data_IF_175522808543
#
_entry.id   IF_175522808543
#
_cell.length_a   1.000
_cell.length_b   1.000
_cell.length_c   1.000
_cell.angle_alpha   90.00
_cell.angle_beta   90.00
_cell.angle_gamma   90.00
#
_symmetry.space_group_name_H-M   'P 1'
#
loop_
_entity.id
_entity.type
_entity.pdbx_description
1 polymer ?
#
# COMPACT_ATOMS: atom_id res chain seq x y z
N UNK A 1 -21.85 -18.40 30.12
CA UNK A 1 -21.64 -17.32 28.89
C UNK A 1 -20.05 -17.53 28.74
N UNK A 2 -19.42 -17.92 27.90
CA UNK A 2 -18.17 -18.38 26.91
C UNK A 2 -18.04 -16.88 26.19
N UNK A 3 -17.08 -16.66 26.21
CA UNK A 3 -16.54 -15.42 25.74
C UNK A 3 -16.46 -15.85 23.99
N UNK A 4 -16.64 -15.43 23.00
CA UNK A 4 -15.91 -15.62 21.59
C UNK A 4 -14.42 -14.33 21.55
N UNK A 5 -13.75 -15.79 21.75
CA UNK A 5 -12.88 -14.77 20.71
C UNK A 5 -12.53 -14.35 19.57
N UNK A 6 -11.97 -13.32 19.19
CA UNK A 6 -12.12 -12.99 17.68
C UNK A 6 -10.52 -13.73 17.46
N UNK A 7 -11.13 -14.79 16.40
CA UNK A 7 -10.13 -15.41 15.34
C UNK A 7 -9.92 -14.48 14.43
N UNK A 8 -8.92 -13.72 14.53
CA UNK A 8 -7.95 -12.82 13.29
C UNK A 8 -7.15 -13.56 12.12
N UNK A 9 -8.05 -13.92 11.22
CA UNK A 9 -7.74 -14.42 10.32
C UNK A 9 -7.63 -13.54 8.81
N UNK A 10 -5.85 -13.16 9.17
CA UNK A 10 -4.96 -12.74 8.31
C UNK A 10 -3.87 -14.24 7.79
N UNK A 11 -4.77 -15.53 7.26
CA UNK A 11 -4.07 -16.55 6.10
C UNK A 11 -3.48 -15.77 5.18
N UNK A 12 -2.53 -15.85 4.75
CA UNK A 12 -1.57 -16.24 4.03
C UNK A 12 -2.53 -16.88 2.49
N UNK A 13 -2.53 -16.11 1.42
CA UNK A 13 -3.28 -17.25 0.49
C UNK A 13 -3.09 -18.78 0.54
N UNK A 14 -3.58 -19.59 0.96
CA UNK A 14 -3.43 -20.86 1.06
C UNK A 14 -4.35 -22.01 0.11
N UNK A 15 -3.69 -23.36 -0.24
CA UNK A 15 -4.83 -24.08 -0.87
C UNK A 15 -5.30 -24.88 0.12
N UNK A 16 -6.54 -24.87 0.03
CA UNK A 16 -7.42 -25.89 0.94
C UNK A 16 -8.48 -26.93 0.17
N UNK A 17 -7.58 -28.12 0.05
CA UNK A 17 -7.98 -29.21 -0.46
C UNK A 17 -9.94 -29.40 0.90
N UNK A 18 -10.99 -29.67 0.56
CA UNK A 18 -12.05 -29.97 0.57
C UNK A 18 -12.86 -31.48 0.33
N UNK A 19 -13.26 -31.95 1.53
CA UNK A 19 -14.36 -33.36 0.84
C UNK A 19 -15.58 -32.65 0.30
N UNK A 20 -16.21 -33.11 -0.29
CA UNK A 20 -17.51 -32.46 -1.30
C UNK A 20 -18.50 -33.02 -0.39
N UNK A 21 -18.27 -33.96 0.35
CA UNK A 21 -19.36 -34.85 1.08
C UNK A 21 -19.60 -34.51 2.19
N UNK A 22 -18.66 -33.86 3.17
CA UNK A 22 -18.40 -32.85 4.54
C UNK A 22 -19.22 -31.83 4.21
N UNK A 23 -19.11 -30.97 3.22
CA UNK A 23 -19.90 -29.33 2.81
C UNK A 23 -21.30 -29.73 2.68
N UNK A 24 -21.86 -29.11 3.41
CA UNK A 24 -23.57 -29.07 3.36
C UNK A 24 -23.58 -28.01 2.12
N UNK A 25 -24.88 -28.08 1.78
CA UNK A 25 -25.75 -27.77 0.56
C UNK A 25 -25.02 -25.92 0.88
N UNK A 26 -25.96 -26.14 2.11
CA UNK A 26 -25.68 -24.35 2.31
C UNK A 26 -23.84 -23.39 2.28
N UNK A 27 -23.24 -24.60 3.23
CA UNK A 27 -21.75 -23.88 3.37
C UNK A 27 -21.18 -23.61 1.51
N UNK A 28 -21.51 -24.31 0.86
CA UNK A 28 -21.53 -24.58 -0.65
C UNK A 28 -21.73 -23.23 -1.21
N UNK A 29 -22.92 -23.02 -0.78
CA UNK A 29 -24.15 -21.91 -1.49
C UNK A 29 -23.01 -20.35 -0.99
N UNK A 30 -22.80 -20.89 0.43
CA UNK A 30 -22.08 -19.65 0.95
C UNK A 30 -20.42 -18.73 0.54
N UNK A 31 -19.39 -20.41 0.26
CA UNK A 31 -18.48 -20.23 -0.60
C UNK A 31 -18.56 -19.73 -2.01
N UNK A 32 -19.70 -19.83 -2.81
CA UNK A 32 -19.94 -19.40 -3.83
C UNK A 32 -19.67 -18.36 -3.76
N UNK A 33 -21.07 -17.77 -2.79
CA UNK A 33 -21.78 -16.22 -3.21
C UNK A 33 -20.30 -15.33 -2.61
N UNK A 34 -18.95 -15.46 -2.12
CA UNK A 34 -18.02 -15.18 -1.83
C UNK A 34 -16.86 -15.59 -2.80
N UNK A 35 -16.90 -16.49 -3.80
CA UNK A 35 -16.21 -17.05 -4.70
C UNK A 35 -16.09 -15.74 -6.01
N UNK A 36 -14.70 -15.70 -6.58
CA UNK A 36 -14.53 -14.81 -7.51
C UNK A 36 -14.62 -15.76 -8.68
N UNK A 37 -14.45 -16.69 -8.63
CA UNK A 37 -14.81 -17.64 -9.95
C UNK A 37 -14.96 -19.22 -9.26
N UNK A 38 -15.74 -19.50 -9.26
CA UNK A 38 -16.14 -21.39 -9.19
C UNK A 38 -15.88 -21.88 -11.06
N UNK A 39 -15.29 -23.38 -10.45
CA UNK A 39 -15.18 -23.78 -12.31
C UNK A 39 -15.35 -25.39 -11.06
N UNK A 40 -16.38 -25.87 -12.38
CA UNK A 40 -17.14 -26.87 -12.61
C UNK A 40 -17.32 -28.37 -13.41
N UNK A 41 -16.25 -29.38 -12.88
CA UNK A 41 -15.73 -30.33 -13.63
C UNK A 41 -16.89 -31.26 -14.52
N UNK A 42 -18.09 -31.16 -14.27
CA UNK A 42 -19.35 -31.22 -14.90
C UNK A 42 -19.80 -30.33 -16.29
N UNK A 43 -19.58 -28.87 -15.78
CA UNK A 43 -19.52 -27.61 -16.63
C UNK A 43 -19.08 -27.92 -18.06
N UNK A 44 -18.56 -29.01 -18.31
CA UNK A 44 -17.37 -28.96 -19.98
C UNK A 44 -16.27 -28.82 -19.22
N UNK A 45 -15.19 -28.00 -20.61
CA UNK A 45 -14.10 -28.30 -20.24
C UNK A 45 -13.80 -26.82 -19.71
N UNK A 46 -12.71 -26.65 -19.09
CA UNK A 46 -11.93 -25.26 -18.56
C UNK A 46 -11.98 -24.13 -19.27
N UNK A 47 -11.66 -24.71 -20.69
CA UNK A 47 -11.66 -23.27 -21.98
C UNK A 47 -12.85 -22.90 -21.89
N UNK A 48 -14.13 -23.85 -22.22
CA UNK A 48 -15.28 -23.45 -22.94
C UNK A 48 -15.76 -22.37 -21.21
N UNK A 49 -15.70 -23.22 -20.01
CA UNK A 49 -16.21 -22.24 -18.91
C UNK A 49 -15.39 -20.62 -18.85
N UNK A 50 -14.60 -21.00 -19.23
CA UNK A 50 -13.40 -19.51 -19.05
C UNK A 50 -14.07 -18.56 -20.59
N UNK A 51 -14.55 -19.19 -21.71
CA UNK A 51 -14.83 -18.31 -22.89
C UNK A 51 -15.95 -17.61 -22.83
N UNK A 52 -17.07 -18.82 -21.89
CA UNK A 52 -18.18 -18.38 -21.98
C UNK A 52 -18.26 -17.22 -21.17
N UNK A 53 -17.80 -16.98 -19.31
CA UNK A 53 -17.57 -15.73 -18.78
C UNK A 53 -16.95 -14.64 -19.46
N UNK A 54 -16.11 -14.77 -20.18
CA UNK A 54 -15.04 -13.76 -20.95
C UNK A 54 -16.39 -13.42 -21.81
N UNK A 55 -17.14 -14.15 -22.83
CA UNK A 55 -18.14 -13.36 -23.25
C UNK A 55 -18.90 -12.64 -22.47
N UNK A 56 -19.53 -13.25 -21.44
CA UNK A 56 -20.83 -12.54 -20.76
C UNK A 56 -20.01 -11.35 -19.64
N UNK A 57 -18.60 -10.74 -18.89
CA UNK A 57 -18.13 -10.09 -18.74
C UNK A 57 -18.20 -9.08 -19.48
N UNK A 58 -18.42 -8.84 -20.70
CA UNK A 58 -18.32 -7.65 -22.20
C UNK A 58 -19.28 -6.74 -21.55
N UNK A 59 -19.72 -6.64 -20.42
CA UNK A 59 -20.03 -4.95 -20.04
C UNK A 59 -19.09 -3.64 -20.53
N UNK A 60 -19.58 -3.15 -21.34
CA UNK A 60 -18.46 -1.95 -22.02
C UNK A 60 -18.11 -1.80 -20.46
N UNK A 61 -17.07 -1.92 -20.03
CA UNK A 61 -16.33 -0.69 -19.09
C UNK A 61 -16.08 0.31 -19.48
N UNK A 62 -16.75 1.14 -18.84
CA UNK A 62 -16.43 2.60 -19.13
C UNK A 62 -15.10 2.64 -18.87
N UNK A 63 -14.35 2.94 -20.16
CA UNK A 63 -12.61 3.52 -19.73
C UNK A 63 -12.96 5.18 -19.11
N UNK A 64 -12.24 4.08 -17.74
CA UNK A 64 -11.87 5.25 -16.83
C UNK A 64 -10.67 6.17 -17.58
N UNK A 65 -11.40 7.30 -18.23
CA UNK A 65 -9.98 8.38 -18.63
C UNK A 65 -9.80 9.18 -17.79
N UNK A 66 -8.64 8.75 -17.03
CA UNK A 66 -8.15 9.95 -15.67
C UNK A 66 -8.62 11.36 -16.20
N UNK A 67 -9.67 11.79 -16.16
CA UNK A 67 -9.44 13.36 -16.68
C UNK A 67 -8.12 14.37 -15.76
N UNK A 68 -6.47 13.83 -15.97
CA UNK A 68 -5.91 14.88 -15.29
C UNK A 68 -6.00 16.24 -16.08
N UNK A 69 -6.69 16.69 -15.19
CA UNK A 69 -6.36 18.19 -15.19
C UNK A 69 -4.98 18.60 -14.31
N UNK A 70 -4.43 18.73 -15.06
CA UNK A 70 -3.04 19.52 -14.97
C UNK A 70 -2.97 20.57 -14.27
N UNK A 71 -4.04 20.86 -13.19
CA UNK A 71 -3.68 21.61 -12.21
C UNK A 71 -1.92 22.27 -12.40
N UNK A 72 -1.97 23.77 -12.88
CA UNK A 72 -0.42 23.84 -12.62
C UNK A 72 -0.46 24.47 -11.03
N UNK A 73 0.67 23.18 -10.50
CA UNK A 73 1.25 23.46 -9.12
C UNK A 73 1.61 24.80 -8.43
N UNK A 74 0.49 25.05 -8.34
CA UNK A 74 0.43 26.80 -7.76
C UNK A 74 1.20 26.66 -6.31
N UNK A 75 2.32 26.14 -6.04
CA UNK A 75 2.70 25.66 -4.97
C UNK A 75 3.92 27.04 -4.71
N UNK A 76 3.24 27.87 -4.15
CA UNK A 76 4.33 29.05 -4.31
C UNK A 76 6.09 28.72 -3.14
N UNK A 77 7.09 28.88 -4.20
CA UNK A 77 8.18 28.14 -3.26
C UNK A 77 8.14 28.62 -1.77
N UNK A 78 7.93 27.87 -0.91
CA UNK A 78 7.81 28.02 0.55
C UNK A 78 9.39 27.72 1.08
N UNK A 79 10.45 28.50 1.29
CA UNK A 79 11.78 28.94 2.00
C UNK A 79 11.42 29.16 3.59
N UNK A 80 11.43 28.05 4.38
CA UNK A 80 11.28 28.33 5.74
C UNK A 80 12.57 28.66 5.78
N UNK A 81 12.75 29.50 6.98
CA UNK A 81 13.73 30.45 7.36
C UNK A 81 14.75 29.67 9.05
N UNK A 82 15.74 28.97 8.36
CA UNK A 82 16.79 28.07 9.32
C UNK A 82 17.61 29.20 9.55
N UNK A 83 17.48 30.23 9.83
CA UNK A 83 18.35 30.95 10.45
C UNK A 83 18.71 30.79 11.85
N UNK A 84 17.49 30.67 12.68
CA UNK A 84 17.34 29.94 14.25
C UNK A 84 18.06 28.70 14.03
N UNK A 85 17.91 27.73 13.27
CA UNK A 85 18.36 26.08 13.31
C UNK A 85 19.51 26.03 14.35
N UNK A 86 19.68 25.55 15.31
CA UNK A 86 21.39 25.27 15.78
C UNK A 86 21.61 23.57 14.96
N UNK A 87 23.15 23.68 14.89
CA UNK A 87 23.59 22.45 14.09
C UNK A 87 23.17 21.88 12.95
N UNK A 88 22.88 23.35 12.03
CA UNK A 88 22.77 22.99 10.43
C UNK A 88 23.57 22.04 9.86
N UNK A 89 23.10 20.88 9.14
CA UNK A 89 23.77 20.67 7.88
C UNK A 89 23.49 20.25 6.80
N UNK A 90 22.65 21.13 6.02
CA UNK A 90 22.56 21.42 4.57
C UNK A 90 21.65 21.05 4.26
N UNK A 91 20.68 20.23 5.56
CA UNK A 91 19.22 19.20 4.84
C UNK A 91 18.52 19.63 6.01
N UNK A 92 18.94 20.04 7.24
CA UNK A 92 18.23 20.21 8.64
C UNK A 92 18.77 21.02 9.45
N UNK A 93 18.33 20.83 10.44
CA UNK A 93 18.60 21.14 12.26
C UNK A 93 17.89 21.15 13.24
N UNK A 94 18.06 21.46 14.56
CA UNK A 94 17.86 21.13 15.36
C UNK A 94 16.76 22.80 15.85
N UNK A 95 15.77 23.02 16.25
CA UNK A 95 15.18 23.98 17.03
C UNK A 95 15.94 24.47 18.16
N UNK A 96 15.77 25.87 18.67
CA UNK A 96 16.75 26.24 20.01
C UNK A 96 16.22 25.95 20.97
N UNK A 97 15.44 25.22 21.57
CA UNK A 97 14.55 24.36 22.33
C UNK A 97 15.65 22.89 22.46
N UNK A 98 15.70 22.68 21.27
CA UNK A 98 16.49 21.08 20.83
C UNK A 98 14.87 20.16 20.84
N UNK A 99 14.10 20.65 21.40
CA UNK A 99 12.87 19.21 20.92
C UNK A 99 12.47 18.86 19.46
N UNK A 100 12.35 20.11 18.35
CA UNK A 100 12.24 19.23 17.04
C UNK A 100 13.54 19.48 16.09
N UNK A 101 13.38 18.25 15.10
CA UNK A 101 14.37 18.57 14.17
C UNK A 101 13.57 18.87 12.89
N UNK A 102 14.12 20.02 12.27
CA UNK A 102 13.35 20.56 11.06
C UNK A 102 14.29 20.26 9.57
N UNK A 103 13.61 19.40 9.24
CA UNK A 103 13.88 18.72 7.69
C UNK A 103 13.81 20.11 6.65
N UNK A 104 15.02 20.21 6.25
CA UNK A 104 14.40 21.57 4.61
C UNK A 104 14.68 20.88 3.26
N UNK A 105 14.01 20.03 2.87
CA UNK A 105 13.58 19.55 1.76
C UNK A 105 13.48 20.60 0.48
N UNK A 106 14.65 20.32 -0.59
CA UNK A 106 13.70 21.18 -1.85
C UNK A 106 13.01 20.03 -2.74
N UNK A 107 11.92 21.02 -3.48
CA UNK A 107 11.33 19.89 -4.62
C UNK A 107 12.16 19.23 -5.25
N UNK A 108 12.30 17.89 -5.30
CA UNK A 108 12.74 16.66 -6.12
C UNK A 108 14.45 16.52 -5.46
N UNK A 109 14.71 16.94 -4.43
CA UNK A 109 15.73 16.27 -3.23
C UNK A 109 15.82 15.51 -2.50
N UNK A 110 16.31 14.45 -2.65
CA UNK A 110 16.28 13.22 -1.54
C UNK A 110 16.99 13.26 -1.01
N UNK A 111 17.19 13.46 1.15
CA UNK A 111 17.63 13.03 1.80
C UNK A 111 18.93 12.03 1.34
N UNK A 112 20.40 12.25 1.70
CA UNK A 112 21.90 11.25 1.60
C UNK A 112 21.13 10.06 2.54
N UNK A 113 20.86 9.89 3.19
CA UNK A 113 19.74 8.11 3.53
C UNK A 113 18.40 8.52 4.18
N UNK A 114 17.55 7.24 3.94
CA UNK A 114 16.34 7.50 4.90
C UNK A 114 16.40 8.09 5.85
N UNK A 115 15.08 8.79 6.57
CA UNK A 115 15.13 9.76 7.96
C UNK A 115 13.84 9.17 7.82
N UNK A 116 13.80 9.08 9.74
CA UNK A 116 12.41 8.84 10.04
C UNK A 116 12.29 9.40 11.88
N UNK A 117 11.16 9.47 11.38
CA UNK A 117 10.67 9.78 13.03
C UNK A 117 9.40 8.41 13.68
N UNK A 118 10.07 8.21 15.20
CA UNK A 118 9.43 7.17 15.63
C UNK A 118 8.38 7.73 17.31
N UNK A 119 7.25 7.37 16.50
CA UNK A 119 6.00 8.10 17.57
C UNK A 119 6.18 6.49 18.54
N UNK A 120 6.49 6.31 19.77
CA UNK A 120 5.92 5.07 20.75
C UNK A 120 6.00 5.46 22.10
N UNK A 121 5.01 4.39 22.68
CA UNK A 121 4.42 4.54 23.72
C UNK A 121 4.75 3.00 23.83
N UNK A 122 4.30 2.32 24.93
CA UNK A 122 4.01 0.54 25.92
C UNK A 122 3.00 0.24 25.12
N UNK A 123 2.19 1.19 24.16
CA UNK A 123 1.23 0.11 24.00
C UNK A 123 1.28 0.28 22.47
N UNK A 124 1.72 1.09 21.52
CA UNK A 124 1.30 2.02 20.28
C UNK A 124 2.33 2.94 19.73
N UNK A 125 2.88 2.07 18.56
CA UNK A 125 3.90 3.08 17.65
C UNK A 125 3.45 3.44 16.54
N UNK A 126 4.24 3.92 15.65
CA UNK A 126 4.15 4.62 14.30
C UNK A 126 5.63 4.67 14.02
N UNK A 127 5.91 4.39 13.27
CA UNK A 127 7.18 4.71 12.23
C UNK A 127 6.98 5.85 10.79
N UNK A 128 7.55 6.66 10.51
CA UNK A 128 7.25 8.27 9.47
C UNK A 128 8.62 8.36 8.98
N UNK A 129 8.51 8.18 7.89
CA UNK A 129 9.70 8.42 6.75
C UNK A 129 9.70 10.43 6.36
N UNK A 130 10.50 10.59 6.02
CA UNK A 130 10.62 12.07 5.26
C UNK A 130 9.74 11.86 4.13
N UNK A 131 9.96 10.79 3.16
CA UNK A 131 9.36 10.52 2.41
C UNK A 131 7.37 10.11 2.22
N UNK A 132 6.98 10.07 3.43
CA UNK A 132 5.91 10.26 3.81
C UNK A 132 4.99 8.61 3.88
N UNK A 133 5.99 7.35 4.05
CA UNK A 133 5.85 6.33 4.17
C UNK A 133 5.69 5.85 5.84
N UNK A 134 4.93 5.10 6.19
CA UNK A 134 4.31 5.34 7.56
C UNK A 134 3.67 3.71 7.56
N UNK A 135 4.29 3.09 9.24
CA UNK A 135 3.28 2.10 9.45
C UNK A 135 3.32 1.99 10.82
N UNK A 136 2.21 1.44 11.57
CA UNK A 136 1.50 1.57 12.50
C UNK A 136 1.56 -0.03 13.40
N UNK A 137 1.56 0.29 14.73
CA UNK A 137 1.59 -1.04 15.53
C UNK A 137 0.80 -0.87 16.77
N UNK A 138 0.53 -2.20 17.08
CA UNK A 138 -0.09 -2.32 18.36
C UNK A 138 0.82 -2.91 19.58
N UNK A 139 1.35 -2.77 20.89
CA UNK A 139 2.31 -3.52 21.68
C UNK A 139 3.52 -4.13 20.67
N UNK A 140 3.55 -4.76 19.59
CA UNK A 140 4.25 -5.37 18.98
C UNK A 140 4.51 -5.32 17.51
N UNK A 141 5.58 -4.39 17.19
CA UNK A 141 6.04 -4.36 15.64
C UNK A 141 5.81 -4.63 14.66
N UNK A 142 6.57 -5.92 14.99
CA UNK A 142 6.41 -7.07 14.23
C UNK A 142 5.07 -7.94 13.35
N UNK A 143 4.95 -8.57 14.54
CA UNK A 143 3.66 -9.48 15.05
C UNK A 143 1.93 -8.36 14.41
N UNK A 144 1.52 -7.12 15.03
CA UNK A 144 0.98 -6.65 15.19
C UNK A 144 0.40 -5.46 14.76
N UNK A 145 0.61 -5.22 13.38
CA UNK A 145 1.18 -4.36 12.04
C UNK A 145 -0.41 -3.68 11.99
N UNK A 146 -1.05 -2.78 12.13
CA UNK A 146 -2.35 -2.70 11.83
C UNK A 146 -2.73 -1.52 10.27
N UNK A 147 -1.44 -1.04 10.11
CA UNK A 147 -1.44 -0.63 8.79
C UNK A 147 0.24 -1.45 7.38
N UNK A 148 0.30 -2.10 6.69
CA UNK A 148 0.80 -2.56 6.08
C UNK A 148 2.11 -1.90 5.44
N UNK A 149 3.55 -1.81 5.51
CA UNK A 149 4.76 -1.58 4.90
C UNK A 149 4.54 -1.73 3.41
N UNK A 150 3.74 -0.66 2.59
CA UNK A 150 3.81 -0.09 1.45
C UNK A 150 5.17 0.32 0.22
N UNK A 151 6.01 -1.36 0.16
CA UNK A 151 6.77 -0.96 -0.60
C UNK A 151 6.76 0.22 -2.03
N UNK A 152 6.94 0.94 -2.30
CA UNK A 152 6.52 1.62 -3.53
C UNK A 152 8.09 0.92 -4.23
N UNK A 153 7.46 -0.05 -5.10
CA UNK A 153 8.37 -1.08 -5.95
C UNK A 153 8.68 0.30 -7.09
N UNK A 154 9.50 0.62 -7.26
CA UNK A 154 10.40 1.56 -7.95
C UNK A 154 10.49 0.92 -9.61
N UNK A 155 9.25 0.85 -10.06
CA UNK A 155 8.96 0.98 -11.67
C UNK A 155 10.21 1.90 -12.49
N UNK A 156 11.36 1.63 -12.46
CA UNK A 156 12.54 2.35 -13.13
C UNK A 156 12.07 1.96 -14.72
N UNK A 157 10.99 3.16 -15.29
CA UNK A 157 10.88 3.55 -16.59
C UNK A 157 12.34 3.45 -17.30
N UNK A 158 13.02 3.16 -17.82
CA UNK A 158 14.18 3.43 -18.47
C UNK A 158 13.50 3.67 -19.98
N UNK A 159 13.02 5.36 -19.60
CA UNK A 159 13.24 5.76 -21.13
C UNK A 159 15.02 6.26 -22.11
N UNK A 160 15.23 5.29 -22.86
CA UNK A 160 16.31 5.21 -23.36
C UNK A 160 16.12 6.05 -24.56
N UNK A 161 16.29 7.77 -24.00
CA UNK A 161 16.49 8.91 -25.02
C UNK A 161 17.71 8.63 -25.85
N UNK A 162 17.20 8.61 -27.41
CA UNK A 162 18.30 8.35 -27.92
C UNK A 162 18.45 10.00 -28.40
N UNK A 163 19.72 10.33 -28.03
CA UNK A 163 20.09 11.67 -28.70
C UNK A 163 20.97 11.84 -30.05
N UNK A 164 20.41 12.44 -31.19
CA UNK A 164 20.85 12.41 -32.33
C UNK A 164 22.28 13.52 -32.14
N UNK A 165 23.33 12.99 -33.27
CA UNK A 165 24.91 13.56 -32.56
C UNK A 165 24.54 15.09 -33.41
N UNK A 166 25.52 15.93 -33.54
CA UNK A 166 26.00 17.08 -34.05
C UNK A 166 27.68 16.45 -34.24
#
# INVERSE_FOLDING_TARGET
MPGLKPVCWIKRAGFFVRNGEHLSAEDKLLLMSVACLYLDDRAGGINEQLNQRIHTLKSPARAFIPRAVRERNQHTDWSPDTSQLCHFNGYGGFSQDGREYQIVLRENALTPAPWSNILANSRFGSVISEAGQAYTWYENAHEYRLTPWGERSGERSQRRGILPAR
#
